data_IF_623916981257
#
_entry.id   IF_623916981257
#
_cell.length_a   1.000
_cell.length_b   1.000
_cell.length_c   1.000
_cell.angle_alpha   90.00
_cell.angle_beta   90.00
_cell.angle_gamma   90.00
#
_symmetry.space_group_name_H-M   'P 1'
#
loop_
_entity.id
_entity.type
_entity.pdbx_description
1 polymer ?
#
# COMPACT_ATOMS: atom_id res chain seq x y z
N UNK A 1 -0.67 -5.04 18.43
CA UNK A 1 0.33 -4.19 17.68
C UNK A 1 -0.83 -3.85 16.35
N UNK A 2 -0.65 -2.31 16.03
CA UNK A 2 -1.87 -2.09 14.51
C UNK A 2 -0.31 -2.89 13.80
N UNK A 3 -1.58 -3.85 12.99
CA UNK A 3 -0.78 -4.20 11.36
C UNK A 3 -0.31 -3.10 10.52
N UNK A 4 0.68 -2.78 9.75
CA UNK A 4 1.31 -2.01 9.11
C UNK A 4 0.22 -2.30 7.92
N UNK A 5 -0.38 -0.55 8.17
CA UNK A 5 -1.04 -0.82 6.58
C UNK A 5 -0.38 -0.31 5.64
N UNK A 6 -0.54 -0.91 4.04
CA UNK A 6 0.15 -0.61 3.18
C UNK A 6 -0.22 0.98 2.59
N UNK A 7 0.50 1.85 2.45
CA UNK A 7 -0.23 3.21 1.12
C UNK A 7 0.54 2.84 -0.23
N UNK A 8 0.11 2.97 -1.21
CA UNK A 8 0.84 2.95 -2.45
C UNK A 8 1.82 3.55 -2.59
N UNK A 9 2.03 5.35 -2.10
CA UNK A 9 3.44 6.28 -2.25
C UNK A 9 4.36 5.99 -1.54
N UNK A 10 3.76 5.36 -0.07
CA UNK A 10 5.03 5.71 0.94
C UNK A 10 5.40 4.22 1.40
N UNK A 11 4.38 3.00 0.98
CA UNK A 11 4.81 1.91 1.58
C UNK A 11 4.63 1.65 2.73
N UNK A 12 4.83 0.82 3.19
CA UNK A 12 4.45 0.03 5.01
C UNK A 12 5.22 1.60 5.55
N UNK A 13 3.42 2.27 7.01
CA UNK A 13 3.99 3.07 7.23
C UNK A 13 2.64 3.12 8.50
N UNK A 14 2.76 2.93 9.20
CA UNK A 14 2.11 3.59 10.78
C UNK A 14 0.94 4.51 10.61
N UNK A 15 -0.39 3.91 10.19
CA UNK A 15 -1.66 5.20 9.67
C UNK A 15 -1.73 6.31 10.94
N UNK A 16 -1.61 7.04 11.04
CA UNK A 16 -3.08 8.15 11.95
C UNK A 16 -3.96 8.14 11.66
N UNK A 17 -4.70 8.89 12.18
CA UNK A 17 -5.98 9.18 12.60
C UNK A 17 -6.68 9.94 12.12
N UNK A 18 -8.09 10.59 11.33
CA UNK A 18 -8.52 11.25 10.97
C UNK A 18 -10.06 11.67 10.36
N UNK A 19 -10.38 12.62 10.59
CA UNK A 19 -12.01 12.47 10.09
C UNK A 19 -12.08 11.85 8.64
N UNK A 20 -13.26 11.07 8.16
CA UNK A 20 -13.37 10.49 7.34
C UNK A 20 -13.16 11.85 5.43
N UNK A 21 -13.83 12.81 5.85
CA UNK A 21 -13.73 13.81 5.19
C UNK A 21 -12.51 14.09 4.55
N UNK A 22 -11.45 14.31 5.62
CA UNK A 22 -9.90 13.73 4.85
C UNK A 22 -9.29 13.22 4.48
N UNK A 23 -10.02 11.83 4.90
CA UNK A 23 -9.48 10.78 3.86
C UNK A 23 -10.20 10.44 2.51
N UNK A 24 -11.60 10.96 2.17
CA UNK A 24 -11.89 11.53 0.75
C UNK A 24 -11.06 12.48 0.45
N UNK A 25 -10.66 13.49 0.62
CA UNK A 25 -9.88 14.23 0.43
C UNK A 25 -8.65 14.33 -0.09
N UNK A 26 -7.73 13.28 0.58
CA UNK A 26 -6.74 12.70 0.38
C UNK A 26 -6.71 11.89 -0.72
N UNK A 27 -7.69 11.24 -0.74
CA UNK A 27 -7.89 10.18 -2.51
C UNK A 27 -8.67 11.18 -3.63
N UNK A 28 -8.95 11.98 -3.23
CA UNK A 28 -9.61 12.98 -4.58
C UNK A 28 -8.40 13.98 -4.82
N UNK A 29 -7.00 13.92 -4.60
CA UNK A 29 -5.52 14.79 -4.40
C UNK A 29 -6.13 16.47 -4.11
N UNK A 30 -7.38 16.80 -3.56
CA UNK A 30 -8.11 18.02 -3.15
C UNK A 30 -7.46 18.92 -2.20
N UNK A 31 -7.82 20.05 -1.73
CA UNK A 31 -7.63 21.19 -0.94
C UNK A 31 -8.96 21.32 -0.17
N UNK A 32 -8.36 22.19 1.02
CA UNK A 32 -9.22 22.44 1.82
C UNK A 32 -9.27 24.22 1.53
N UNK A 33 -10.29 24.71 1.89
CA UNK A 33 -10.27 26.34 2.24
C UNK A 33 -9.57 26.58 3.39
N UNK A 34 -9.05 27.60 3.30
CA UNK A 34 -7.96 28.26 4.44
C UNK A 34 -9.43 28.40 6.07
N UNK A 35 -8.61 27.81 6.95
CA UNK A 35 -9.74 27.64 8.44
C UNK A 35 -10.85 26.54 7.91
N UNK A 36 -11.43 25.67 7.12
CA UNK A 36 -11.80 24.25 7.07
C UNK A 36 -11.44 23.19 8.32
N UNK A 37 -9.93 23.06 7.90
CA UNK A 37 -9.38 22.20 9.17
C UNK A 37 -9.33 22.47 10.27
N UNK A 38 -9.31 21.60 11.13
CA UNK A 38 -9.12 21.78 12.47
C UNK A 38 -8.59 20.72 13.22
N UNK A 39 -7.49 21.10 13.97
CA UNK A 39 -6.67 19.96 14.65
C UNK A 39 -7.62 19.87 16.17
N UNK A 40 -8.20 18.67 16.26
CA UNK A 40 -8.73 17.92 17.16
C UNK A 40 -8.27 16.88 18.21
N UNK A 41 -8.26 17.69 19.54
CA UNK A 41 -7.46 16.41 21.00
C UNK A 41 -8.71 16.22 21.34
N UNK A 42 -8.63 15.16 21.08
CA UNK A 42 -9.88 13.79 22.36
C UNK A 42 -9.02 13.85 23.38
N UNK A 43 -9.53 14.29 24.19
CA UNK A 43 -9.14 14.21 25.85
C UNK A 43 -9.32 13.06 26.85
N UNK A 44 -9.37 11.74 26.92
CA UNK A 44 -9.68 10.91 27.93
C UNK A 44 -8.48 10.78 28.83
N UNK A 45 -9.26 10.95 29.95
CA UNK A 45 -8.26 10.69 31.19
C UNK A 45 -6.66 10.38 31.40
N UNK A 46 -7.10 8.77 30.47
CA UNK A 46 -5.61 8.00 30.28
C UNK A 46 -4.77 8.28 28.85
N UNK A 47 -5.30 8.54 28.02
CA UNK A 47 -4.80 8.92 26.77
C UNK A 47 -5.89 9.78 25.53
N UNK A 48 -5.02 10.81 25.76
CA UNK A 48 -5.58 11.68 24.68
C UNK A 48 -4.46 11.23 23.06
N UNK A 49 -5.20 11.76 21.90
CA UNK A 49 -4.95 11.88 20.88
C UNK A 49 -5.32 13.23 19.88
N UNK A 50 -4.22 13.52 18.74
CA UNK A 50 -5.26 14.37 17.96
C UNK A 50 -4.92 13.91 16.77
N UNK A 51 -6.42 14.35 16.04
CA UNK A 51 -7.29 14.12 14.97
C UNK A 51 -7.00 14.70 13.61
N UNK A 52 -6.89 15.07 12.57
CA UNK A 52 -7.32 16.24 12.14
C UNK A 52 -8.87 16.01 11.38
N UNK A 53 -9.67 17.01 11.75
CA UNK A 53 -11.05 16.94 11.11
C UNK A 53 -11.32 18.16 10.27
N UNK A 54 -12.40 18.33 9.40
CA UNK A 54 -12.98 19.94 9.06
C UNK A 54 -14.36 20.38 10.59
N UNK A 55 -14.17 21.76 10.03
CA UNK A 55 -15.07 22.23 11.25
C UNK A 55 -16.20 21.84 11.11
N UNK A 56 -17.06 21.45 10.24
CA UNK A 56 -18.19 21.13 9.57
C UNK A 56 -18.21 19.52 10.12
N UNK A 57 -17.38 18.57 10.26
CA UNK A 57 -17.55 17.63 11.22
C UNK A 57 -17.57 17.60 12.82
N UNK A 58 -17.34 18.83 13.21
CA UNK A 58 -16.99 19.40 14.75
C UNK A 58 -18.75 19.95 14.96
N UNK A 59 -19.02 21.06 14.04
CA UNK A 59 -20.54 21.16 14.01
C UNK A 59 -21.40 20.09 13.65
N UNK A 60 -21.33 19.04 12.88
CA UNK A 60 -22.75 18.09 12.49
C UNK A 60 -22.58 17.44 13.83
N UNK A 61 -21.81 17.35 14.79
CA UNK A 61 -21.98 16.87 16.56
C UNK A 61 -22.23 17.46 17.56
N UNK A 62 -22.61 19.09 17.23
CA UNK A 62 -22.62 20.06 18.29
C UNK A 62 -21.13 20.01 19.37
N UNK A 63 -20.22 19.84 18.71
CA UNK A 63 -18.97 19.63 19.68
C UNK A 63 -18.78 21.31 20.22
N UNK A 64 -19.03 21.34 21.66
CA UNK A 64 -18.08 22.07 22.02
C UNK A 64 -16.75 21.58 22.99
N UNK A 65 -15.57 22.50 22.02
CA UNK A 65 -14.31 22.35 22.68
C UNK A 65 -13.80 23.76 22.82
N UNK A 66 -12.15 23.37 23.34
CA UNK A 66 -11.37 24.60 24.03
C UNK A 66 -10.83 24.75 23.26
N UNK A 67 -10.10 26.31 22.54
CA UNK A 67 -8.90 26.29 21.75
C UNK A 67 -7.68 26.49 22.43
N UNK A 68 -6.90 25.60 22.39
CA UNK A 68 -5.43 26.01 23.07
C UNK A 68 -4.62 25.72 22.00
N UNK A 69 -3.68 26.65 21.61
CA UNK A 69 -2.55 27.04 20.70
C UNK A 69 -2.89 26.07 19.62
N UNK A 70 -4.22 26.40 18.78
CA UNK A 70 -4.11 25.96 17.28
C UNK A 70 -4.97 24.71 17.51
N UNK A 71 -5.51 24.36 18.31
CA UNK A 71 -5.72 22.96 18.58
C UNK A 71 -7.55 23.15 19.41
N UNK A 72 -8.23 22.70 19.18
CA UNK A 72 -9.59 22.22 19.89
C UNK A 72 -9.55 20.74 20.35
N UNK A 73 -9.89 20.92 21.80
CA UNK A 73 -9.79 20.24 22.72
C UNK A 73 -10.97 19.91 23.46
N UNK A 74 -11.49 18.59 23.02
CA UNK A 74 -13.14 17.71 23.21
C UNK A 74 -13.03 16.64 24.40
N UNK A 75 -13.14 17.28 25.59
CA UNK A 75 -13.63 16.35 27.06
C UNK A 75 -14.41 15.49 27.08
N UNK A 76 -15.68 16.16 26.43
CA UNK A 76 -16.92 15.26 26.56
C UNK A 76 -17.32 13.88 26.40
N UNK A 77 -17.02 12.37 26.57
CA UNK A 77 -16.67 11.34 26.24
C UNK A 77 -17.63 10.63 25.11
N UNK A 78 -18.73 11.24 25.57
CA UNK A 78 -19.95 11.09 24.52
C UNK A 78 -19.42 11.25 23.35
N UNK A 79 -18.98 12.73 23.12
CA UNK A 79 -18.59 13.20 21.53
C UNK A 79 -17.09 13.05 21.68
N UNK A 80 -16.73 12.82 22.00
CA UNK A 80 -14.92 11.92 21.55
C UNK A 80 -15.16 10.42 20.95
N UNK A 81 -16.37 9.51 21.98
CA UNK A 81 -16.56 8.45 21.19
C UNK A 81 -17.33 8.64 19.39
N UNK A 82 -18.17 9.31 19.47
CA UNK A 82 -18.59 10.00 17.78
C UNK A 82 -17.77 10.01 17.07
N UNK A 83 -16.76 11.21 17.46
CA UNK A 83 -15.88 11.62 16.74
C UNK A 83 -14.66 10.80 16.28
N UNK A 84 -13.86 10.20 17.66
CA UNK A 84 -14.02 8.74 17.41
C UNK A 84 -13.96 7.79 16.32
N UNK A 85 -15.58 7.68 16.26
CA UNK A 85 -15.90 6.24 15.62
C UNK A 85 -15.98 7.25 14.11
N UNK A 86 -16.15 7.98 13.79
CA UNK A 86 -16.23 8.62 12.53
C UNK A 86 -14.62 9.31 11.96
N UNK A 87 -13.72 8.70 12.43
CA UNK A 87 -12.51 9.29 11.99
C UNK A 87 -11.86 7.44 11.52
N UNK A 88 -11.12 7.72 10.17
CA UNK A 88 -10.52 6.15 9.75
C UNK A 88 -8.46 6.56 9.71
N UNK A 89 -8.10 5.48 9.53
CA UNK A 89 -6.86 5.38 9.29
C UNK A 89 -6.15 6.34 8.01
N UNK A 90 -5.54 6.56 7.90
CA UNK A 90 -4.88 7.48 6.76
C UNK A 90 -3.11 7.25 6.86
N UNK A 91 -2.66 7.48 5.83
CA UNK A 91 -1.50 7.50 5.52
C UNK A 91 -1.11 9.37 5.99
N UNK A 92 -0.02 9.29 6.98
CA UNK A 92 0.69 10.27 7.44
C UNK A 92 1.30 11.52 6.29
N UNK A 93 2.11 10.43 5.50
CA UNK A 93 2.63 11.34 4.04
C UNK A 93 1.32 11.94 3.46
N UNK A 94 0.58 11.25 2.98
CA UNK A 94 -0.30 11.72 2.20
C UNK A 94 -1.34 12.93 3.05
N UNK A 95 -1.55 13.03 4.17
CA UNK A 95 -2.01 13.82 4.97
C UNK A 95 -1.38 15.28 5.36
N UNK A 96 0.23 14.93 5.49
CA UNK A 96 1.00 16.16 5.58
C UNK A 96 0.95 16.99 3.54
N UNK A 97 0.80 16.30 2.88
CA UNK A 97 0.25 16.69 1.34
C UNK A 97 -0.34 17.37 1.49
N UNK A 98 -1.86 17.18 1.77
CA UNK A 98 -3.70 17.32 2.16
C UNK A 98 -3.19 18.92 2.99
N UNK A 99 -2.62 18.69 3.93
CA UNK A 99 -2.26 19.99 4.97
C UNK A 99 -1.72 21.16 4.14
N UNK A 100 -0.29 20.63 3.53
CA UNK A 100 0.20 22.19 2.62
C UNK A 100 -0.39 22.63 1.78
N UNK A 101 -1.18 21.55 1.03
CA UNK A 101 -1.83 22.32 -0.45
C UNK A 101 -2.65 22.89 0.42
N UNK A 102 -3.65 22.89 1.43
CA UNK A 102 -4.67 23.89 2.44
C UNK A 102 -3.95 24.98 2.99
N UNK A 103 -2.88 25.19 3.21
CA UNK A 103 -1.61 26.05 3.76
C UNK A 103 -1.59 25.66 4.94
N UNK A 104 -1.86 24.93 5.51
CA UNK A 104 -1.58 23.73 7.12
C UNK A 104 0.15 23.86 6.60
N UNK A 105 0.14 23.54 8.20
CA UNK A 105 2.01 22.79 8.77
C UNK A 105 1.80 21.72 8.50
N UNK A 106 2.66 20.35 7.81
CA UNK A 106 3.06 19.18 7.88
C UNK A 106 2.50 18.99 9.25
N UNK A 107 1.94 17.35 9.25
CA UNK A 107 1.33 17.10 10.80
C UNK A 107 2.32 16.57 11.59
N UNK A 108 3.61 15.91 11.06
CA UNK A 108 5.20 15.12 11.31
C UNK A 108 5.84 16.27 10.85
N UNK A 109 7.02 15.98 11.41
CA UNK A 109 8.15 17.03 11.25
C UNK A 109 8.72 16.77 9.99
N UNK A 110 7.65 16.26 8.86
CA UNK A 110 7.51 16.36 7.42
C UNK A 110 8.32 17.67 6.62
N UNK A 111 9.80 18.07 6.41
CA UNK A 111 9.98 19.09 5.00
C UNK A 111 9.22 19.43 4.05
N UNK A 112 8.44 20.77 3.50
CA UNK A 112 7.41 21.09 3.13
C UNK A 112 7.60 20.34 1.92
N UNK A 113 8.80 20.62 1.07
CA UNK A 113 9.13 19.96 -0.15
C UNK A 113 9.13 18.75 -0.15
N UNK A 114 8.83 17.83 0.48
CA UNK A 114 8.62 16.35 0.79
C UNK A 114 7.04 15.88 0.58
N UNK A 115 6.44 16.82 1.05
CA UNK A 115 4.64 16.70 0.81
C UNK A 115 4.20 16.78 -0.49
N UNK A 116 5.07 17.36 -1.38
CA UNK A 116 4.35 17.20 -2.62
C UNK A 116 5.01 16.52 -3.61
N UNK A 117 5.58 15.48 -3.20
CA UNK A 117 6.46 13.99 -3.94
C UNK A 117 5.04 13.67 -4.73
N UNK A 118 5.20 13.66 -6.02
CA UNK A 118 4.31 13.07 -6.72
C UNK A 118 4.04 11.77 -7.52
N UNK A 119 5.46 11.03 -7.38
CA UNK A 119 5.44 9.94 -7.59
C UNK A 119 4.83 8.65 -7.12
N UNK A 120 4.48 7.67 -8.18
CA UNK A 120 3.52 6.90 -7.36
C UNK A 120 4.20 5.92 -6.60
N UNK A 121 5.50 5.89 -6.32
CA UNK A 121 6.02 5.48 -5.24
C UNK A 121 7.36 6.58 -4.93
N UNK A 122 7.38 7.36 -3.58
CA UNK A 122 8.53 8.26 -2.85
C UNK A 122 9.67 7.55 -2.80
N UNK A 123 10.67 8.08 -3.37
CA UNK A 123 11.85 7.65 -3.24
C UNK A 123 12.49 7.02 -1.55
N UNK A 124 11.45 7.51 -0.68
CA UNK A 124 11.92 7.10 0.87
C UNK A 124 11.12 6.34 1.40
N UNK A 125 9.72 5.24 0.41
CA UNK A 125 8.69 4.59 0.75
C UNK A 125 9.88 3.61 1.73
N UNK A 126 9.39 2.53 2.67
CA UNK A 126 9.37 1.83 3.22
C UNK A 126 9.34 0.52 2.84
N UNK A 127 9.68 -0.31 1.87
CA UNK A 127 9.20 -1.38 1.37
C UNK A 127 9.74 -3.04 2.39
N UNK A 128 9.29 -3.73 2.65
CA UNK A 128 9.96 -4.91 3.54
C UNK A 128 9.08 -6.04 3.14
N UNK A 129 9.62 -7.11 3.73
CA UNK A 129 8.62 -8.50 2.89
C UNK A 129 8.17 -8.65 1.46
N UNK A 130 7.12 -9.50 1.07
CA UNK A 130 7.14 -9.79 0.00
C UNK A 130 6.57 -8.62 -1.15
N UNK A 131 6.92 -7.18 -0.62
CA UNK A 131 6.56 -6.32 -1.16
C UNK A 131 7.47 -5.71 -2.07
N UNK A 132 6.35 -5.42 -3.18
CA UNK A 132 7.30 -4.57 -4.84
C UNK A 132 7.34 -3.63 -5.21
N UNK A 133 8.23 -2.56 -5.56
CA UNK A 133 7.51 -1.09 -5.60
C UNK A 133 7.84 -1.29 -7.00
N UNK A 134 6.65 -0.91 -8.29
CA UNK A 134 6.08 -0.57 -9.30
C UNK A 134 5.96 0.87 -9.41
N UNK A 135 6.81 1.64 -10.51
CA UNK A 135 6.12 2.81 -11.33
C UNK A 135 5.03 2.85 -11.92
N UNK A 136 4.50 1.84 -12.40
CA UNK A 136 3.36 2.18 -13.04
C UNK A 136 2.05 1.72 -11.55
N UNK A 137 2.04 0.69 -10.71
CA UNK A 137 0.46 0.36 -10.00
C UNK A 137 1.07 0.41 -8.74
N UNK A 138 2.17 1.03 -8.05
CA UNK A 138 2.72 1.91 -7.22
C UNK A 138 3.53 0.66 -6.19
N UNK A 139 3.08 0.51 -4.57
CA UNK A 139 3.50 -0.37 -3.82
C UNK A 139 2.48 -1.46 -3.72
N UNK A 140 3.11 -3.02 -4.11
CA UNK A 140 2.03 -3.76 -3.92
C UNK A 140 2.69 -5.56 -3.34
N UNK A 141 1.87 -6.39 -3.20
CA UNK A 141 2.17 -7.68 -3.18
C UNK A 141 2.93 -8.27 -4.54
N UNK A 142 4.27 -9.01 -4.37
CA UNK A 142 5.03 -9.38 -5.35
C UNK A 142 4.52 -10.38 -5.40
N UNK A 143 4.07 -10.84 -7.13
CA UNK A 143 4.31 -12.05 -7.20
C UNK A 143 6.21 -12.23 -7.80
N UNK A 144 6.08 -14.19 -7.00
CA UNK A 144 7.36 -14.18 -8.03
C UNK A 144 7.70 -15.17 -9.30
N UNK A 145 8.64 -14.72 -10.06
CA UNK A 145 8.77 -15.11 -11.85
C UNK A 145 10.17 -15.23 -12.10
N UNK A 146 10.32 -15.82 -12.94
CA UNK A 146 11.94 -16.16 -13.39
C UNK A 146 12.57 -14.68 -13.71
N UNK A 147 14.10 -14.71 -13.43
CA UNK A 147 14.40 -13.28 -13.92
C UNK A 147 14.64 -13.17 -15.12
N UNK A 148 14.47 -13.71 -16.29
CA UNK A 148 14.34 -13.35 -17.35
C UNK A 148 12.83 -12.97 -17.77
N UNK A 149 11.80 -13.18 -17.34
CA UNK A 149 10.42 -12.71 -17.16
C UNK A 149 11.10 -11.50 -16.45
N UNK A 150 10.90 -11.06 -15.05
CA UNK A 150 11.01 -10.48 -14.98
C UNK A 150 11.88 -8.90 -15.28
N UNK A 151 13.14 -9.12 -16.22
CA UNK A 151 13.42 -8.52 -16.84
C UNK A 151 12.17 -8.07 -18.42
N UNK A 152 11.68 -8.49 -19.04
CA UNK A 152 11.00 -8.29 -19.68
C UNK A 152 9.63 -7.65 -19.40
N UNK A 153 9.20 -7.91 -18.07
CA UNK A 153 7.85 -7.10 -17.49
C UNK A 153 8.68 -5.58 -16.70
N UNK A 154 9.72 -4.93 -16.60
CA UNK A 154 10.18 -3.90 -16.07
C UNK A 154 10.58 -3.00 -17.60
N UNK A 155 10.79 -4.12 -18.73
CA UNK A 155 10.77 -3.55 -20.11
C UNK A 155 9.58 -2.90 -20.43
N UNK A 156 8.78 -3.30 -20.51
CA UNK A 156 7.23 -3.83 -21.07
C UNK A 156 7.14 -4.19 -22.03
N UNK A 157 7.94 -5.18 -22.69
CA UNK A 157 8.33 -5.60 -23.49
C UNK A 157 7.63 -7.06 -24.27
N UNK A 158 6.78 -6.85 -24.59
CA UNK A 158 5.73 -7.58 -25.48
C UNK A 158 6.79 -9.19 -26.45
N UNK A 159 8.03 -9.26 -25.88
CA UNK A 159 8.53 -10.02 -26.80
C UNK A 159 8.05 -11.40 -26.58
N UNK A 160 8.20 -12.41 -27.48
CA UNK A 160 8.10 -14.03 -27.75
C UNK A 160 9.65 -14.55 -26.63
N UNK A 161 8.69 -14.49 -25.38
CA UNK A 161 9.04 -15.68 -24.34
C UNK A 161 9.12 -17.52 -24.91
N UNK A 162 10.38 -17.81 -24.26
CA UNK A 162 9.92 -19.37 -24.16
C UNK A 162 9.31 -19.73 -23.72
N UNK A 163 8.97 -20.92 -23.69
CA UNK A 163 7.86 -21.70 -23.06
C UNK A 163 7.55 -21.66 -21.63
N UNK A 164 6.23 -21.21 -21.74
CA UNK A 164 5.68 -20.48 -20.01
C UNK A 164 5.12 -21.96 -19.25
N UNK A 165 5.48 -22.37 -17.94
CA UNK A 165 4.93 -23.08 -17.34
C UNK A 165 3.92 -22.13 -15.99
N UNK A 166 3.18 -22.65 -15.65
CA UNK A 166 1.68 -22.39 -14.59
C UNK A 166 2.62 -22.84 -13.13
N UNK A 167 3.27 -22.65 -12.39
CA UNK A 167 3.41 -23.50 -11.04
C UNK A 167 2.21 -23.04 -9.92
N UNK A 168 2.24 -24.30 -9.58
CA UNK A 168 0.60 -23.70 -8.77
C UNK A 168 1.45 -24.67 -7.15
N UNK A 169 1.55 -24.05 -6.43
CA UNK A 169 2.42 -23.86 -4.63
C UNK A 169 1.05 -23.98 -3.99
N UNK A 170 0.60 -25.36 -3.90
CA UNK A 170 -0.40 -26.17 -2.64
C UNK A 170 -0.21 -25.95 -1.20
N UNK A 171 -0.84 -25.20 -0.35
CA UNK A 171 -0.19 -24.85 1.31
C UNK A 171 -1.65 -25.16 1.59
N UNK A 172 -2.37 -25.93 2.81
CA UNK A 172 -3.01 -26.16 3.48
C UNK A 172 -4.24 -24.72 3.62
N UNK A 173 -3.72 -23.59 3.15
CA UNK A 173 -4.41 -22.41 3.46
C UNK A 173 -5.49 -21.83 2.23
N UNK A 174 -4.22 -22.71 0.90
CA UNK A 174 -4.74 -21.76 -0.50
C UNK A 174 -3.70 -22.47 -1.31
N UNK A 175 -4.41 -22.29 -2.51
CA UNK A 175 -3.09 -22.53 -4.09
C UNK A 175 -2.54 -21.31 -4.09
N UNK A 176 -1.22 -21.07 -4.57
CA UNK A 176 -0.82 -19.63 -5.13
C UNK A 176 0.01 -20.14 -6.64
N UNK A 177 -0.51 -18.96 -7.48
CA UNK A 177 -0.54 -19.36 -8.54
C UNK A 177 0.76 -18.74 -8.81
N UNK A 178 1.77 -19.12 -9.56
CA UNK A 178 3.20 -18.38 -10.41
C UNK A 178 3.40 -18.48 -11.97
N UNK A 179 4.15 -18.00 -12.71
CA UNK A 179 4.93 -18.19 -13.95
C UNK A 179 6.11 -17.88 -14.19
N UNK A 180 6.61 -19.16 -14.50
CA UNK A 180 7.85 -19.33 -14.75
C UNK A 180 8.12 -19.68 -16.16
N UNK A 181 9.84 -19.23 -16.93
CA UNK A 181 10.17 -19.54 -18.29
C UNK A 181 10.77 -21.32 -17.74
N UNK A 182 10.31 -21.97 -18.84
CA UNK A 182 10.56 -23.75 -18.96
C UNK A 182 12.17 -23.79 -18.57
N UNK A 183 12.90 -23.08 -18.87
CA UNK A 183 14.43 -23.30 -18.59
C UNK A 183 14.74 -22.95 -17.35
N UNK A 184 14.40 -21.57 -17.07
CA UNK A 184 14.10 -21.64 -15.41
C UNK A 184 14.07 -22.63 -14.73
N UNK A 185 12.77 -23.07 -14.64
CA UNK A 185 12.15 -24.15 -13.97
C UNK A 185 13.15 -25.57 -14.48
N UNK A 186 13.24 -26.02 -15.57
CA UNK A 186 14.40 -26.94 -15.99
C UNK A 186 15.91 -27.32 -14.91
N UNK A 187 16.42 -25.88 -15.20
CA UNK A 187 17.73 -25.47 -13.69
C UNK A 187 17.52 -25.81 -12.94
N UNK A 188 16.40 -25.24 -12.35
CA UNK A 188 15.89 -25.39 -10.90
C UNK A 188 15.43 -27.07 -10.01
N UNK A 189 14.62 -27.62 -10.58
CA UNK A 189 13.95 -28.28 -10.66
C UNK A 189 14.30 -29.95 -11.01
N UNK A 190 15.68 -29.81 -12.21
CA UNK A 190 15.98 -30.74 -12.86
C UNK A 190 15.22 -30.98 -14.30
N UNK A 191 16.27 -31.48 -15.61
CA UNK A 191 15.91 -31.98 -16.48
C UNK A 191 14.98 -32.75 -17.04
N UNK A 192 14.44 -33.85 -16.30
CA UNK A 192 13.67 -34.77 -16.23
C UNK A 192 12.39 -34.38 -15.37
N UNK A 193 12.56 -33.03 -15.07
CA UNK A 193 10.91 -32.64 -14.39
C UNK A 193 10.21 -32.33 -15.36
N UNK A 194 8.63 -33.64 -15.15
CA UNK A 194 7.24 -32.94 -16.63
C UNK A 194 6.89 -31.88 -16.26
N UNK A 195 7.15 -30.84 -17.43
CA UNK A 195 6.37 -29.97 -17.70
C UNK A 195 5.57 -29.45 -18.83
N UNK A 196 5.33 -30.81 -19.40
CA UNK A 196 4.30 -30.82 -20.63
C UNK A 196 3.36 -30.61 -20.55
N UNK A 197 2.24 -30.86 -19.93
CA UNK A 197 1.13 -29.98 -19.50
C UNK A 197 1.11 -28.60 -19.28
N UNK A 198 2.10 -27.85 -19.50
CA UNK A 198 2.12 -26.70 -18.84
C UNK A 198 1.94 -26.12 -17.68
N UNK A 199 1.57 -26.84 -17.07
CA UNK A 199 1.23 -26.59 -15.51
C UNK A 199 1.90 -27.46 -14.73
N UNK A 200 3.02 -26.98 -13.90
CA UNK A 200 3.00 -27.92 -12.69
C UNK A 200 2.58 -27.25 -11.39
N UNK A 201 2.90 -29.07 -10.45
CA UNK A 201 1.79 -28.51 -8.82
C UNK A 201 3.40 -29.13 -8.07
N UNK A 202 3.23 -28.21 -7.18
CA UNK A 202 3.58 -28.47 -5.71
C UNK A 202 3.66 -28.62 -4.51
N UNK A 203 3.64 -29.33 -3.43
CA UNK A 203 3.25 -28.72 -2.40
C UNK A 203 3.76 -27.99 -1.81
N UNK A 204 3.93 -26.95 -0.84
CA UNK A 204 4.71 -25.70 0.10
C UNK A 204 5.26 -26.90 1.00
N UNK A 205 6.98 -26.11 0.78
CA UNK A 205 7.85 -27.32 1.56
C UNK A 205 8.80 -26.31 0.78
N UNK A 206 10.35 -27.46 1.09
CA UNK A 206 11.66 -26.40 0.78
C UNK A 206 11.92 -26.28 -0.44
N UNK A 207 11.52 -27.42 -1.25
CA UNK A 207 11.51 -27.28 -3.10
C UNK A 207 10.78 -26.02 -3.67
N UNK A 208 9.39 -25.92 -2.68
CA UNK A 208 8.75 -24.41 -3.23
C UNK A 208 9.74 -23.18 -2.76
N UNK A 209 10.30 -23.05 -1.11
CA UNK A 209 11.04 -22.13 -1.26
C UNK A 209 12.11 -21.65 -2.15
N UNK A 210 13.05 -22.57 -2.02
CA UNK A 210 14.17 -22.78 -2.69
C UNK A 210 13.52 -22.12 -4.36
N UNK A 211 12.31 -22.33 -5.40
CA UNK A 211 11.84 -21.96 -6.08
C UNK A 211 11.57 -20.36 -6.07
N UNK A 212 11.12 -20.03 -5.06
CA UNK A 212 10.67 -18.31 -4.45
C UNK A 212 11.25 -17.08 -4.32
N UNK A 213 12.56 -18.52 -3.56
CA UNK A 213 13.90 -17.73 -3.20
C UNK A 213 15.25 -17.40 -4.33
N UNK A 214 14.87 -18.06 -5.67
CA UNK A 214 15.72 -18.25 -6.75
C UNK A 214 15.13 -17.36 -7.96
N UNK A 215 13.70 -17.04 -7.61
CA UNK A 215 12.65 -16.15 -8.48
C UNK A 215 13.09 -14.88 -8.45
N UNK A 216 12.41 -13.93 -9.35
CA UNK A 216 12.70 -12.60 -8.74
C UNK A 216 11.40 -11.78 -8.36
N UNK A 217 11.12 -11.19 -8.02
CA UNK A 217 9.24 -10.80 -7.10
C UNK A 217 9.67 -9.35 -8.44
N UNK A 218 8.16 -9.50 -8.59
CA UNK A 218 7.31 -8.53 -9.60
C UNK A 218 5.88 -8.06 -9.47
N UNK A 219 5.40 -6.82 -9.58
CA UNK A 219 4.19 -6.43 -9.16
C UNK A 219 3.23 -7.25 -10.16
N UNK A 220 2.27 -8.23 -9.02
CA UNK A 220 1.25 -8.30 -9.99
C UNK A 220 0.53 -8.18 -11.04
N UNK A 221 0.55 -6.85 -10.52
CA UNK A 221 -0.57 -6.41 -12.07
C UNK A 221 0.70 -6.23 -13.60
N UNK A 222 1.48 -5.98 -13.55
CA UNK A 222 2.08 -5.97 -14.53
C UNK A 222 2.50 -7.34 -15.14
N UNK A 223 2.58 -8.25 -14.19
CA UNK A 223 2.81 -9.88 -14.53
C UNK A 223 1.23 -9.93 -14.98
N UNK A 224 0.34 -10.04 -14.40
CA UNK A 224 -0.92 -10.00 -15.26
C UNK A 224 -1.15 -9.44 -16.46
N UNK A 225 -0.96 -8.17 -16.69
CA UNK A 225 -0.77 -7.67 -17.61
C UNK A 225 -0.14 -7.74 -18.69
N UNK A 226 1.48 -8.27 -18.50
CA UNK A 226 2.04 -9.04 -19.85
C UNK A 226 1.81 -9.87 -20.01
N UNK A 227 1.65 -10.77 -19.23
CA UNK A 227 0.59 -12.20 -19.63
C UNK A 227 -0.88 -12.42 -20.77
N UNK A 228 -1.68 -11.08 -20.08
CA UNK A 228 -2.78 -10.78 -21.21
C UNK A 228 -1.83 -10.16 -22.18
N UNK A 229 -1.39 -9.55 -22.82
CA UNK A 229 -0.23 -8.65 -24.15
C UNK A 229 0.27 -10.21 -24.66
N UNK A 230 0.10 -11.08 -24.30
CA UNK A 230 1.31 -12.18 -24.70
C UNK A 230 0.31 -13.77 -25.13
N UNK A 231 -1.39 -13.51 -24.64
CA UNK A 231 -2.29 -14.24 -25.13
C UNK A 231 -2.32 -15.47 -24.13
N UNK A 232 -1.57 -15.44 -22.38
CA UNK A 232 -1.20 -16.61 -21.93
C UNK A 232 -2.35 -16.79 -20.71
N UNK A 233 -3.19 -15.67 -20.63
CA UNK A 233 -3.97 -15.36 -19.15
C UNK A 233 -5.03 -14.90 -19.42
#
# INVERSE_FOLDING_TARGET
>A
MRSPTLCARHGVRPFTVAAKRIDDRIRERGQFEPGELVRVSLDRPKRSHVAWMTRADLDEHAVTANHVDGVEHVTELRKIALLDQACEHVCPDCLDELLVRSGEQPHSPTPVSRAFDTAIVADNATVSGPLVRCDIHGIGFGSCTSPAMAALIDRGDALPHGRLIKVVVVSPKAENEFWFDEAFLRRLLGEDTDLSSGIYRMELGERSLHLLESGESVCRYCLEDWLRRNDIA
#
